data_IF_600865492264
#
_entry.id   IF_600865492264
#
_cell.length_a   1.000
_cell.length_b   1.000
_cell.length_c   1.000
_cell.angle_alpha   90.00
_cell.angle_beta   90.00
_cell.angle_gamma   90.00
#
_symmetry.space_group_name_H-M   'P 1'
#
loop_
_entity.id
_entity.type
_entity.pdbx_description
1 polymer ?
#
# COMPACT_ATOMS: atom_id res chain seq x y z
N UNK A 1 -21.95 -30.80 1.51
CA UNK A 1 -20.48 -29.82 1.98
C UNK A 1 -21.27 -28.77 1.77
N UNK A 2 -20.49 -27.62 3.26
CA UNK A 2 -21.50 -26.84 3.34
C UNK A 2 -20.34 -25.86 2.61
N UNK A 3 -21.37 -25.18 1.97
CA UNK A 3 -20.44 -24.34 0.89
C UNK A 3 -19.68 -22.84 1.27
N UNK A 4 -18.80 -22.30 0.70
CA UNK A 4 -18.04 -21.75 1.46
C UNK A 4 -18.51 -20.56 1.44
N UNK A 5 -18.20 -19.46 2.19
CA UNK A 5 -18.28 -17.94 2.18
C UNK A 5 -18.55 -17.33 1.11
N UNK A 6 -17.38 -17.38 0.40
CA UNK A 6 -17.32 -16.51 -0.90
C UNK A 6 -17.45 -17.53 -2.37
N UNK A 7 -17.82 -18.50 -2.08
CA UNK A 7 -18.44 -19.66 -3.27
C UNK A 7 -19.38 -18.75 -4.42
N UNK A 8 -18.61 -18.56 -5.56
CA UNK A 8 -19.14 -17.97 -6.60
C UNK A 8 -19.30 -15.90 -6.59
N UNK A 9 -18.20 -15.69 -5.64
CA UNK A 9 -18.19 -14.27 -5.72
C UNK A 9 -16.25 -14.42 -6.40
N UNK A 10 -16.32 -13.65 -7.62
CA UNK A 10 -15.21 -12.75 -8.43
C UNK A 10 -14.46 -11.61 -7.88
N UNK A 11 -13.86 -11.74 -7.47
CA UNK A 11 -12.57 -11.45 -6.74
C UNK A 11 -11.43 -10.76 -7.55
N UNK A 12 -11.30 -9.05 -7.80
CA UNK A 12 -10.02 -8.38 -7.88
C UNK A 12 -8.96 -7.96 -6.70
N UNK A 13 -8.29 -9.25 -7.18
CA UNK A 13 -7.00 -8.57 -6.05
C UNK A 13 -5.53 -7.26 -7.29
N UNK A 14 -5.52 -5.91 -6.09
CA UNK A 14 -4.81 -5.17 -6.65
C UNK A 14 -3.59 -4.91 -6.24
N UNK A 15 -2.71 -5.72 -5.77
CA UNK A 15 -1.68 -5.54 -4.83
C UNK A 15 -0.67 -6.01 -6.12
N UNK A 16 0.43 -5.39 -5.40
CA UNK A 16 1.61 -5.66 -6.35
C UNK A 16 1.86 -7.55 -6.53
N UNK A 17 2.46 -7.85 -7.40
CA UNK A 17 2.44 -8.92 -7.81
C UNK A 17 3.22 -9.84 -6.92
N UNK A 18 4.06 -9.35 -6.07
CA UNK A 18 4.63 -10.16 -4.92
C UNK A 18 3.68 -10.25 -4.00
N UNK A 19 3.24 -9.03 -3.48
CA UNK A 19 2.13 -9.37 -2.38
C UNK A 19 0.95 -9.90 -2.92
N UNK A 20 0.01 -10.08 -3.76
CA UNK A 20 -0.73 -10.62 -4.38
C UNK A 20 -1.29 -11.98 -3.82
N UNK A 21 -0.35 -12.88 -4.04
CA UNK A 21 -0.30 -14.07 -3.33
C UNK A 21 -0.70 -15.09 -2.17
N UNK A 22 -0.07 -14.03 -1.09
CA UNK A 22 -0.83 -14.36 0.64
C UNK A 22 -2.33 -14.18 0.37
N UNK A 23 -3.10 -12.46 -0.27
CA UNK A 23 -4.33 -12.07 0.19
C UNK A 23 -4.77 -13.15 -1.06
N UNK A 24 -4.84 -13.33 -2.40
CA UNK A 24 -5.36 -14.06 -2.69
C UNK A 24 -5.66 -15.65 -2.49
N UNK A 25 -4.86 -16.12 -1.65
CA UNK A 25 -4.99 -17.70 -1.26
C UNK A 25 -6.09 -17.63 -0.17
N UNK A 26 -5.88 -16.59 0.69
CA UNK A 26 -7.01 -16.15 1.57
C UNK A 26 -8.59 -16.35 1.10
N UNK A 27 -8.66 -15.33 -0.08
CA UNK A 27 -10.02 -15.78 -1.14
C UNK A 27 -10.67 -16.62 -1.71
N UNK A 28 -9.67 -17.69 -2.16
CA UNK A 28 -9.35 -18.83 -2.80
C UNK A 28 -9.98 -20.01 -1.78
N UNK A 29 -9.25 -19.84 -0.76
CA UNK A 29 -9.38 -20.98 0.51
C UNK A 29 -10.38 -21.02 1.12
N UNK A 30 -11.70 -19.40 0.90
CA UNK A 30 -13.02 -19.08 1.11
C UNK A 30 -14.09 -19.33 0.20
N UNK A 31 -13.22 -19.65 -0.76
CA UNK A 31 -14.34 -20.39 -2.53
C UNK A 31 -14.42 -19.56 -3.67
N UNK A 32 -14.01 -18.35 -3.07
CA UNK A 32 -13.83 -17.12 -4.14
C UNK A 32 -13.09 -17.35 -5.59
N UNK A 33 -13.53 -16.98 -6.82
CA UNK A 33 -12.74 -16.73 -8.01
C UNK A 33 -12.03 -15.45 -7.98
N UNK A 34 -10.65 -15.29 -8.18
CA UNK A 34 -9.77 -14.64 -7.65
C UNK A 34 -8.67 -14.24 -9.00
N UNK A 35 -8.88 -12.70 -9.42
CA UNK A 35 -8.10 -12.15 -11.06
C UNK A 35 -7.28 -11.21 -9.96
N UNK A 36 -6.00 -11.50 -10.45
CA UNK A 36 -4.85 -10.74 -10.12
C UNK A 36 -4.39 -9.51 -10.85
N UNK A 37 -5.19 -8.21 -10.45
CA UNK A 37 -4.83 -7.21 -11.59
C UNK A 37 -4.01 -6.52 -10.94
N UNK A 38 -2.34 -6.49 -10.73
CA UNK A 38 -1.26 -5.58 -9.93
C UNK A 38 -1.65 -4.26 -10.30
N UNK A 39 -1.60 -3.17 -9.86
CA UNK A 39 -2.18 -1.92 -10.22
C UNK A 39 -0.58 -1.33 -9.53
N UNK A 40 -0.30 -1.73 -9.27
CA UNK A 40 0.97 -1.44 -8.07
C UNK A 40 2.73 -1.84 -8.81
N UNK A 41 3.81 -1.82 -8.91
CA UNK A 41 4.94 -2.10 -9.14
C UNK A 41 5.46 -1.57 -8.30
N UNK A 42 6.37 -1.90 -7.98
CA UNK A 42 7.73 -1.81 -6.58
C UNK A 42 8.64 -2.37 -7.73
N UNK A 43 10.05 -1.21 -7.37
CA UNK A 43 11.10 -1.03 -8.40
C UNK A 43 12.11 -0.59 -7.60
N UNK A 44 13.99 -1.12 -7.92
CA UNK A 44 14.70 -0.25 -6.77
C UNK A 44 14.89 0.95 -7.31
N UNK A 45 15.50 1.84 -6.50
CA UNK A 45 15.61 3.60 -6.59
C UNK A 45 16.59 3.19 -7.24
N UNK A 46 16.70 4.67 -8.24
CA UNK A 46 17.62 4.75 -10.03
C UNK A 46 19.23 4.43 -9.15
N UNK A 47 19.49 5.10 -8.14
CA UNK A 47 20.78 4.44 -7.06
C UNK A 47 20.60 3.99 -6.04
N UNK A 48 21.22 3.61 -5.60
CA UNK A 48 21.54 2.39 -4.34
C UNK A 48 22.00 3.20 -2.99
N UNK A 49 23.03 4.42 -4.04
CA UNK A 49 24.45 4.92 -3.22
C UNK A 49 23.55 6.47 -1.70
N UNK A 50 22.80 6.76 -2.07
CA UNK A 50 22.33 7.51 -0.75
C UNK A 50 21.60 6.43 0.11
N UNK A 51 20.88 5.50 0.41
CA UNK A 51 20.50 4.26 0.90
C UNK A 51 22.28 3.70 1.77
N UNK A 52 23.42 3.36 0.80
CA UNK A 52 24.11 2.78 1.25
C UNK A 52 24.74 3.67 1.89
N UNK A 53 25.03 4.82 1.42
CA UNK A 53 25.78 6.43 2.62
C UNK A 53 25.05 6.31 4.00
N UNK A 54 24.03 6.28 3.99
CA UNK A 54 23.12 6.08 5.46
C UNK A 54 23.33 5.00 6.03
N UNK A 55 23.41 4.02 5.77
CA UNK A 55 23.63 2.45 6.21
C UNK A 55 24.71 2.91 7.15
N UNK A 56 25.73 2.78 5.93
CA UNK A 56 26.93 2.74 6.38
C UNK A 56 27.63 4.07 7.45
N UNK A 57 26.38 5.08 7.88
CA UNK A 57 26.73 5.69 9.28
C UNK A 57 25.63 5.59 9.90
N UNK A 58 24.93 4.09 9.78
CA UNK A 58 23.79 3.68 10.58
C UNK A 58 23.74 4.56 12.46
N UNK A 59 25.26 4.31 12.56
CA UNK A 59 25.22 4.74 14.15
C UNK A 59 25.15 6.50 14.56
N UNK A 60 24.95 6.92 13.54
CA UNK A 60 24.82 8.36 14.04
C UNK A 60 23.58 8.88 13.87
N UNK A 61 22.67 7.84 13.90
CA UNK A 61 20.85 7.94 13.61
C UNK A 61 20.61 7.28 15.07
N UNK A 62 19.76 8.57 16.04
CA UNK A 62 19.25 7.68 16.87
C UNK A 62 17.87 6.70 16.24
N UNK A 63 17.39 7.25 15.33
CA UNK A 63 16.15 6.20 14.76
C UNK A 63 16.39 6.05 13.25
N UNK A 64 15.82 4.88 12.67
CA UNK A 64 15.31 4.39 11.73
C UNK A 64 14.17 4.18 11.96
N UNK A 65 13.05 5.17 10.66
CA UNK A 65 11.56 4.95 10.51
C UNK A 65 11.07 4.16 9.33
N UNK A 66 10.52 3.12 9.83
CA UNK A 66 9.58 2.54 8.32
C UNK A 66 8.43 2.47 8.33
N UNK A 67 7.92 3.09 7.77
CA UNK A 67 6.31 2.81 7.02
C UNK A 67 5.77 1.94 6.02
N UNK A 68 6.93 0.92 5.51
CA UNK A 68 6.46 0.07 4.98
C UNK A 68 7.24 -0.96 4.92
N UNK A 69 6.57 -2.57 4.80
CA UNK A 69 7.64 -3.45 4.76
C UNK A 69 8.40 -4.06 3.56
N UNK A 70 8.38 -3.06 2.05
CA UNK A 70 9.08 -2.55 1.40
C UNK A 70 10.61 -2.05 1.16
N UNK A 71 10.05 -0.97 2.33
CA UNK A 71 11.70 -0.51 3.28
C UNK A 71 12.41 -1.21 3.89
N UNK A 72 11.65 -1.93 4.39
CA UNK A 72 12.65 -2.96 5.51
C UNK A 72 13.20 -3.59 4.50
N UNK A 73 12.83 -4.60 3.57
CA UNK A 73 13.36 -5.48 2.70
C UNK A 73 14.26 -4.78 1.98
N UNK A 74 14.33 -3.98 1.51
CA UNK A 74 15.11 -3.02 0.75
C UNK A 74 16.04 -2.47 1.87
N UNK A 75 15.99 -1.91 2.77
CA UNK A 75 16.84 -1.34 3.91
C UNK A 75 18.10 -2.83 4.02
N UNK A 76 17.29 -3.64 4.65
CA UNK A 76 18.08 -4.59 5.10
C UNK A 76 19.21 -6.03 3.79
N UNK A 77 18.48 -5.75 2.92
CA UNK A 77 19.31 -5.93 1.63
C UNK A 77 20.27 -5.15 1.37
N UNK A 78 20.27 -3.70 1.69
CA UNK A 78 21.57 -3.34 1.31
C UNK A 78 22.48 -3.22 2.29
N UNK A 79 22.37 -3.20 3.93
CA UNK A 79 23.02 -3.06 4.66
C UNK A 79 23.68 -4.74 5.09
N UNK A 80 22.93 -5.63 4.72
CA UNK A 80 24.08 -6.60 3.74
C UNK A 80 25.00 -6.73 3.23
N UNK A 81 24.21 -5.89 2.14
CA UNK A 81 25.47 -5.82 0.75
C UNK A 81 26.86 -4.78 0.97
N UNK A 82 26.50 -3.69 2.15
CA UNK A 82 27.38 -2.95 2.66
C UNK A 82 27.90 -3.73 3.98
N UNK A 83 28.26 -4.63 4.62
CA UNK A 83 28.41 -5.19 5.65
C UNK A 83 28.31 -4.89 6.60
N UNK A 84 26.99 -4.30 6.71
CA UNK A 84 26.16 -4.03 8.31
C UNK A 84 25.73 -4.94 8.47
N UNK A 85 26.16 -5.75 9.68
CA UNK A 85 25.60 -6.30 10.46
C UNK A 85 24.59 -6.11 11.82
N UNK A 86 23.30 -7.53 12.01
CA UNK A 86 22.70 -7.34 13.35
C UNK A 86 23.15 -6.18 14.32
N UNK A 87 24.62 -6.63 14.98
CA UNK A 87 25.21 -6.14 15.98
C UNK A 87 25.48 -4.77 15.68
N UNK A 88 25.69 -4.16 14.27
CA UNK A 88 25.64 -2.64 14.53
C UNK A 88 24.46 -2.08 13.89
N UNK A 89 23.25 -2.53 14.10
CA UNK A 89 21.65 -2.60 13.80
C UNK A 89 21.05 -2.47 15.05
N UNK A 90 22.08 -3.11 16.26
CA UNK A 90 21.32 -3.30 17.50
C UNK A 90 21.44 -1.52 18.53
N UNK A 91 22.20 -0.80 17.66
CA UNK A 91 22.67 0.28 18.68
C UNK A 91 21.82 1.70 18.13
N UNK A 92 20.52 0.83 17.11
CA UNK A 92 19.79 1.81 16.44
C UNK A 92 18.47 1.74 16.99
N UNK A 93 17.27 2.32 17.04
CA UNK A 93 16.14 2.51 17.89
C UNK A 93 14.84 2.54 16.05
N UNK A 94 14.15 1.47 16.02
CA UNK A 94 13.17 1.63 14.80
C UNK A 94 12.18 1.95 15.27
N UNK A 95 11.90 2.85 14.41
CA UNK A 95 9.89 3.21 14.87
C UNK A 95 8.67 2.66 13.28
N UNK A 96 7.95 1.98 13.44
CA UNK A 96 7.14 1.18 12.60
C UNK A 96 5.80 2.35 12.39
N UNK A 97 5.02 2.19 11.34
CA UNK A 97 4.00 2.82 11.23
C UNK A 97 2.62 1.42 11.38
N UNK A 98 3.15 0.62 11.28
CA UNK A 98 1.57 -0.81 11.42
C UNK A 98 1.94 -1.50 11.61
N UNK A 99 1.39 -2.89 11.92
CA UNK A 99 1.65 -4.21 12.24
C UNK A 99 2.86 -5.23 10.87
N UNK A 100 1.77 -4.75 9.83
CA UNK A 100 2.12 -5.47 9.15
C UNK A 100 3.81 -5.11 8.78
N UNK A 101 4.08 -3.34 8.94
CA UNK A 101 5.68 -3.27 8.91
C UNK A 101 6.59 -3.41 10.65
N UNK A 102 5.93 -3.74 11.35
CA UNK A 102 6.36 -4.47 12.82
C UNK A 102 6.28 -5.93 12.11
N UNK A 103 5.57 -6.80 11.63
CA UNK A 103 5.74 -8.45 12.00
C UNK A 103 7.26 -8.31 10.74
N UNK A 104 7.15 -7.12 9.71
CA UNK A 104 8.60 -7.55 8.83
C UNK A 104 9.34 -7.33 9.19
N UNK A 105 9.76 -6.54 10.01
CA UNK A 105 11.23 -6.10 11.51
C UNK A 105 11.02 -7.42 12.11
N UNK A 106 10.06 -7.51 12.64
CA UNK A 106 10.25 -9.39 13.50
C UNK A 106 10.55 -10.57 12.56
N UNK A 107 10.56 -10.30 11.50
CA UNK A 107 10.73 -11.58 10.60
C UNK A 107 12.33 -11.64 10.76
N UNK A 108 13.11 -10.66 10.84
CA UNK A 108 14.12 -10.08 10.56
C UNK A 108 15.06 -10.16 11.55
N UNK A 109 14.38 -10.70 12.82
CA UNK A 109 14.27 -10.35 14.63
C UNK A 109 14.88 -9.09 14.91
N UNK A 110 14.57 -8.51 14.58
CA UNK A 110 14.68 -6.65 15.18
C UNK A 110 13.10 -6.34 15.76
N UNK A 111 13.04 -5.93 16.78
CA UNK A 111 12.12 -5.56 17.47
C UNK A 111 11.44 -4.13 17.48
N UNK A 112 10.31 -3.69 17.09
CA UNK A 112 10.37 -1.87 16.61
C UNK A 112 10.16 -1.88 18.05
N UNK A 113 10.83 -0.48 18.53
CA UNK A 113 11.49 -0.03 19.95
C UNK A 113 9.63 1.18 19.70
N UNK A 114 9.14 1.93 18.66
CA UNK A 114 7.73 2.20 18.39
C UNK A 114 7.00 1.70 17.25
N UNK A 115 5.71 1.70 17.71
CA UNK A 115 4.61 1.76 17.02
C UNK A 115 3.98 2.10 17.56
N UNK A 116 2.91 3.38 17.00
CA UNK A 116 1.59 4.29 17.15
C UNK A 116 0.45 3.32 17.61
N UNK A 117 -0.45 3.80 18.32
CA UNK A 117 -1.55 2.94 18.68
C UNK A 117 -2.69 3.11 17.44
N UNK A 118 -2.65 3.96 16.79
CA UNK A 118 -3.01 3.99 15.01
C UNK A 118 -2.38 4.37 14.38
N UNK A 119 -2.63 3.36 12.86
CA UNK A 119 -1.88 3.80 11.83
C UNK A 119 -1.64 4.38 10.77
N UNK A 120 -1.71 5.84 11.23
CA UNK A 120 -1.91 7.03 10.37
C UNK A 120 -0.92 8.02 10.73
N UNK A 121 -0.33 9.02 10.12
CA UNK A 121 0.64 9.95 10.04
C UNK A 121 0.51 10.90 11.11
N UNK A 122 -0.66 11.23 11.52
CA UNK A 122 -0.97 12.09 12.83
C UNK A 122 -0.68 11.60 14.05
N UNK A 123 -1.10 10.07 14.46
CA UNK A 123 -0.91 9.17 15.60
C UNK A 123 1.00 9.17 15.63
N UNK A 124 1.43 8.46 14.80
CA UNK A 124 3.06 8.39 14.61
C UNK A 124 3.29 9.62 15.12
N UNK A 125 3.11 11.01 14.64
CA UNK A 125 4.18 12.02 15.29
C UNK A 125 3.78 12.94 16.81
N UNK A 126 2.20 12.29 17.05
CA UNK A 126 2.07 12.66 18.22
C UNK A 126 2.36 11.69 19.53
N UNK A 127 2.37 10.52 18.85
CA UNK A 127 2.84 9.44 20.13
C UNK A 127 4.56 9.18 19.48
N UNK A 128 5.34 9.91 18.74
CA UNK A 128 6.86 9.62 19.03
C UNK A 128 7.05 10.01 19.68
N UNK A 129 8.45 8.72 20.59
CA UNK A 129 9.24 9.32 21.39
C UNK A 129 9.91 10.73 21.31
N UNK A 130 9.49 11.38 22.84
CA UNK A 130 10.12 12.46 23.23
C UNK A 130 9.85 13.78 22.24
N UNK A 131 8.41 13.39 21.06
CA UNK A 131 7.47 14.72 20.74
C UNK A 131 7.16 15.56 21.61
N UNK A 132 7.10 16.73 21.45
CA UNK A 132 7.48 17.69 20.57
C UNK A 132 8.81 18.10 20.66
N UNK A 133 9.81 17.40 21.37
CA UNK A 133 11.15 18.34 21.62
C UNK A 133 12.47 17.24 20.71
N UNK A 134 12.07 17.47 19.41
CA UNK A 134 13.29 16.50 19.01
C UNK A 134 14.82 17.15 18.65
N UNK A 135 15.01 18.35 19.37
CA UNK A 135 15.62 18.70 18.97
C UNK A 135 17.19 18.23 18.54
N UNK A 136 17.65 18.29 17.68
CA UNK A 136 18.99 17.60 17.25
C UNK A 136 18.63 15.82 17.23
N UNK A 137 17.60 15.03 17.56
CA UNK A 137 17.48 13.83 17.13
C UNK A 137 17.52 13.72 15.80
N UNK A 138 18.59 12.29 15.41
CA UNK A 138 19.11 12.40 13.93
C UNK A 138 17.71 10.91 13.56
N UNK A 139 17.14 10.98 12.41
CA UNK A 139 16.32 10.29 12.14
C UNK A 139 16.53 9.66 10.35
N UNK A 140 16.95 8.30 10.18
CA UNK A 140 17.09 7.77 8.99
C UNK A 140 15.69 7.41 8.55
N UNK A 141 15.11 8.16 7.49
CA UNK A 141 13.49 7.33 6.73
C UNK A 141 13.70 6.97 5.35
N UNK A 142 14.27 5.84 4.95
CA UNK A 142 14.25 5.14 3.88
C UNK A 142 12.75 4.96 3.39
N UNK A 143 12.35 5.59 2.43
CA UNK A 143 10.74 5.13 2.22
C UNK A 143 11.03 5.24 0.15
N UNK A 144 9.50 5.34 -0.26
CA UNK A 144 9.41 5.16 -1.83
C UNK A 144 9.58 6.52 -2.05
N UNK A 145 9.57 7.24 -3.23
CA UNK A 145 9.89 8.08 -4.04
C UNK A 145 8.72 9.22 -4.21
N UNK A 146 7.23 8.09 -3.30
CA UNK A 146 6.15 9.12 -3.41
C UNK A 146 5.82 9.26 -1.76
N UNK A 147 4.37 9.70 -1.38
CA UNK A 147 4.08 10.22 -0.11
C UNK A 147 4.32 10.88 0.61
N UNK A 148 3.31 11.22 2.08
CA UNK A 148 3.09 12.59 2.13
C UNK A 148 4.01 13.06 3.08
N UNK A 149 4.04 14.89 2.67
CA UNK A 149 4.92 15.27 3.55
C UNK A 149 4.73 15.67 5.36
N UNK A 150 3.63 15.10 5.63
CA UNK A 150 3.10 15.46 7.08
C UNK A 150 4.35 15.18 8.04
N UNK A 151 4.48 13.92 8.08
CA UNK A 151 5.43 13.44 9.62
C UNK A 151 6.77 13.75 9.20
N UNK A 152 8.00 14.29 7.66
CA UNK A 152 8.98 15.05 7.76
C UNK A 152 8.50 16.89 8.57
N UNK A 153 7.35 17.43 7.82
CA UNK A 153 7.48 18.59 8.35
C UNK A 153 7.16 18.70 9.37
N UNK A 154 6.26 18.31 10.12
CA UNK A 154 6.23 17.70 11.96
C UNK A 154 7.39 17.37 12.84
N UNK A 155 7.98 16.30 12.45
CA UNK A 155 9.00 16.11 13.08
C UNK A 155 10.44 17.59 12.78
N UNK A 156 10.29 17.82 11.76
CA UNK A 156 11.39 18.53 11.65
C UNK A 156 11.26 20.30 12.12
N UNK A 157 9.76 20.70 12.23
CA UNK A 157 9.53 21.50 12.77
C UNK A 157 9.55 21.37 15.00
N UNK A 158 9.66 20.26 14.96
CA UNK A 158 9.78 19.94 16.42
C UNK A 158 11.85 19.62 16.95
N UNK A 159 12.22 20.13 15.66
CA UNK A 159 13.58 20.00 15.73
C UNK A 159 14.54 19.13 15.02
N UNK A 160 13.61 17.78 14.97
CA UNK A 160 14.83 16.48 14.28
C UNK A 160 14.89 16.81 12.97
N UNK A 161 16.50 16.25 12.75
CA UNK A 161 17.22 16.37 11.52
C UNK A 161 16.77 14.51 10.80
N UNK A 162 16.30 14.93 10.01
CA UNK A 162 15.69 13.57 9.23
C UNK A 162 15.98 13.89 7.70
N UNK A 163 16.98 12.47 7.34
CA UNK A 163 17.59 11.71 6.23
C UNK A 163 16.23 11.19 5.44
N UNK A 164 15.76 11.66 4.37
CA UNK A 164 15.02 10.92 3.96
C UNK A 164 15.71 10.34 2.69
N UNK A 165 15.74 9.08 2.52
CA UNK A 165 16.42 8.16 1.66
C UNK A 165 15.36 7.21 0.61
N UNK A 166 15.59 7.35 -0.61
CA UNK A 166 14.96 6.58 -1.10
C UNK A 166 15.12 5.32 -1.71
N UNK A 167 14.20 3.93 -0.80
CA UNK A 167 14.14 2.46 -0.41
C UNK A 167 14.03 2.05 -2.11
N UNK A 168 13.36 2.35 -2.11
CA UNK A 168 12.33 1.64 -3.38
C UNK A 168 11.47 2.66 -4.25
N UNK A 169 11.00 2.25 -5.65
CA UNK A 169 10.38 3.17 -6.11
C UNK A 169 8.60 2.86 -6.48
N UNK A 170 7.60 3.32 -6.58
CA UNK A 170 6.30 2.85 -6.32
C UNK A 170 5.69 3.49 -7.95
N UNK A 171 5.77 2.61 -9.10
CA UNK A 171 4.99 3.30 -9.95
C UNK A 171 3.88 2.28 -10.47
N UNK A 172 3.24 2.45 -11.99
CA UNK A 172 2.49 2.05 -12.77
C UNK A 172 3.05 0.67 -13.42
N UNK A 173 2.41 -0.90 -13.26
CA UNK A 173 3.03 -1.65 -14.04
C UNK A 173 3.19 -1.68 -15.34
N UNK A 174 4.69 -2.22 -15.96
CA UNK A 174 5.27 -2.06 -17.37
C UNK A 174 4.43 -2.28 -18.46
N UNK A 175 2.92 -2.90 -17.84
CA UNK A 175 1.99 -3.62 -18.94
C UNK A 175 0.66 -3.18 -18.59
N UNK A 176 0.99 -2.26 -18.56
CA UNK A 176 -0.83 -1.18 -17.87
C UNK A 176 -1.71 -1.26 -18.82
N UNK A 177 -1.31 -1.09 -19.94
CA UNK A 177 -2.39 -1.18 -21.14
C UNK A 177 -2.80 -2.68 -20.83
N UNK A 178 -2.32 -3.52 -21.36
CA UNK A 178 -2.34 -4.75 -20.86
C UNK A 178 -3.50 -5.18 -19.41
N UNK A 179 -3.17 -4.60 -18.95
CA UNK A 179 -4.17 -5.08 -17.47
C UNK A 179 -5.04 -3.67 -17.67
N UNK A 180 -5.12 -2.99 -17.90
CA UNK A 180 -6.45 -1.66 -18.17
C UNK A 180 -7.12 -2.30 -19.23
N UNK A 181 -7.06 -2.93 -20.59
CA UNK A 181 -7.85 -3.63 -21.24
C UNK A 181 -8.24 -4.89 -20.71
N UNK A 182 -7.74 -5.65 -20.21
CA UNK A 182 -8.36 -6.93 -19.41
C UNK A 182 -9.51 -6.41 -18.78
N UNK A 183 -8.90 -5.85 -17.49
CA UNK A 183 -9.91 -5.28 -16.19
C UNK A 183 -11.27 -4.88 -17.03
N UNK A 184 -11.63 -3.63 -17.89
CA UNK A 184 -12.13 -3.02 -18.45
C UNK A 184 -12.93 -4.06 -19.25
N UNK A 185 -12.51 -5.32 -19.68
CA UNK A 185 -12.85 -5.82 -20.71
C UNK A 185 -13.98 -7.09 -19.66
N UNK A 186 -13.63 -6.96 -18.43
CA UNK A 186 -14.11 -8.27 -17.23
C UNK A 186 -15.08 -7.88 -16.65
N UNK A 187 -15.09 -5.77 -16.31
CA UNK A 187 -16.14 -5.44 -16.08
C UNK A 187 -16.96 -5.23 -17.09
N UNK A 188 -17.03 -4.59 -18.01
CA UNK A 188 -18.66 -4.61 -18.94
C UNK A 188 -18.65 -5.83 -19.15
N UNK A 189 -18.13 -7.01 -18.99
CA UNK A 189 -19.08 -8.03 -18.97
C UNK A 189 -19.88 -8.50 -17.72
N UNK A 190 -19.92 -8.36 -17.32
CA UNK A 190 -20.31 -7.90 -15.64
C UNK A 190 -19.54 -9.19 -14.68
N UNK A 191 -18.56 -9.74 -15.06
CA UNK A 191 -17.51 -11.05 -14.06
C UNK A 191 -16.49 -10.74 -13.47
N UNK A 192 -17.19 -9.62 -12.92
CA UNK A 192 -16.35 -8.78 -11.06
C UNK A 192 -17.21 -8.17 -10.27
N UNK A 193 -17.19 -8.82 -8.76
CA UNK A 193 -18.39 -8.58 -7.64
C UNK A 193 -17.71 -7.83 -6.69
N UNK A 194 -16.02 -8.07 -6.74
CA UNK A 194 -15.35 -7.20 -5.92
C UNK A 194 -14.27 -6.53 -6.53
N UNK A 195 -13.86 -5.79 -5.65
CA UNK A 195 -12.18 -4.78 -5.80
C UNK A 195 -11.85 -4.48 -4.64
N UNK A 196 -10.92 -5.23 -4.14
CA UNK A 196 -9.72 -5.07 -2.89
C UNK A 196 -9.03 -4.06 -2.86
N UNK A 197 -8.88 -2.94 -2.22
CA UNK A 197 -7.82 -2.25 -2.10
C UNK A 197 -7.11 -2.14 -1.09
N UNK A 198 -5.47 -2.37 -0.92
CA UNK A 198 -4.89 -2.32 0.29
C UNK A 198 -3.83 -1.07 0.60
N UNK A 199 -3.73 0.34 -0.20
CA UNK A 199 -3.19 1.05 -0.20
C UNK A 199 -3.95 2.29 -1.04
N UNK A 200 -3.61 3.75 -0.49
CA UNK A 200 -4.15 4.52 -1.20
C UNK A 200 -3.95 4.78 -2.56
N UNK A 201 -2.34 4.53 -2.49
CA UNK A 201 -1.33 4.15 -4.01
C UNK A 201 -2.21 3.32 -5.17
N UNK A 202 -3.07 1.93 -4.36
CA UNK A 202 -3.91 0.98 -5.57
C UNK A 202 -5.46 1.84 -5.97
N UNK A 203 -5.41 2.92 -5.26
CA UNK A 203 -6.80 3.30 -5.80
C UNK A 203 -6.55 4.54 -6.66
N UNK A 204 -5.00 5.43 -6.46
CA UNK A 204 -5.34 6.24 -7.65
C UNK A 204 -4.28 5.59 -8.96
N UNK A 205 -3.67 4.12 -8.68
CA UNK A 205 -3.09 3.38 -9.71
C UNK A 205 -4.16 2.92 -10.37
N UNK A 206 -5.16 2.26 -9.58
CA UNK A 206 -6.56 1.81 -10.28
C UNK A 206 -7.14 2.72 -11.47
N UNK A 207 -7.22 3.91 -10.40
CA UNK A 207 -8.11 5.35 -11.44
C UNK A 207 -7.09 5.01 -13.09
N UNK A 208 -5.98 5.51 -12.68
CA UNK A 208 -5.36 6.04 -13.78
C UNK A 208 -5.68 4.40 -14.93
N UNK A 209 -5.51 3.18 -14.77
CA UNK A 209 -5.66 1.83 -15.12
C UNK A 209 -7.18 2.12 -16.26
N UNK A 210 -7.73 1.92 -14.97
CA UNK A 210 -9.17 2.75 -15.80
C UNK A 210 -9.69 3.67 -17.05
N UNK A 211 -8.71 4.31 -16.86
CA UNK A 211 -8.35 5.38 -17.71
C UNK A 211 -8.20 4.70 -18.95
N UNK A 212 -7.12 4.59 -18.90
CA UNK A 212 -6.52 3.90 -20.29
C UNK A 212 -7.19 3.02 -20.65
N UNK A 213 -7.82 1.89 -20.02
CA UNK A 213 -9.03 1.08 -20.66
C UNK A 213 -10.64 1.52 -21.22
N UNK A 214 -10.22 2.69 -20.56
CA UNK A 214 -11.93 3.70 -21.13
C UNK A 214 -11.44 4.24 -22.07
N UNK A 215 -10.37 4.90 -22.30
CA UNK A 215 -10.24 5.84 -23.50
C UNK A 215 -9.92 5.31 -24.48
N UNK A 216 -9.17 3.81 -24.78
CA UNK A 216 -9.34 3.35 -26.28
C UNK A 216 -10.73 3.16 -26.68
N UNK A 217 -12.10 3.58 -25.77
CA UNK A 217 -12.68 3.11 -26.85
C UNK A 217 -13.77 4.49 -27.22
N UNK A 218 -13.19 5.55 -26.84
CA UNK A 218 -13.42 6.72 -26.79
C UNK A 218 -12.87 7.54 -28.09
N UNK A 219 -11.41 6.78 -28.33
CA UNK A 219 -10.92 7.01 -29.70
C UNK A 219 -11.35 6.78 -30.43
N UNK A 220 -11.83 5.68 -30.47
CA UNK A 220 -12.75 4.89 -31.56
C UNK A 220 -13.77 5.80 -31.69
N UNK A 221 -14.93 6.80 -30.91
CA UNK A 221 -15.73 7.47 -31.37
C UNK A 221 -15.30 9.37 -31.38
N UNK A 222 -13.64 9.44 -31.42
CA UNK A 222 -14.14 10.46 -32.12
C UNK A 222 -13.97 11.59 -30.74
N UNK A 223 -14.02 10.90 -29.94
CA UNK A 223 -14.39 12.28 -28.44
C UNK A 223 -13.26 12.51 -27.70
N UNK A 224 -12.62 13.06 -27.87
CA UNK A 224 -11.41 13.83 -27.42
C UNK A 224 -11.89 14.59 -25.92
N UNK A 225 -12.63 14.06 -24.48
CA UNK A 225 -12.98 14.18 -23.78
C UNK A 225 -12.10 13.46 -22.69
N UNK A 226 -11.34 14.38 -21.71
CA UNK A 226 -10.58 13.43 -20.70
C UNK A 226 -11.67 12.57 -19.90
N UNK A 227 -11.36 11.45 -19.40
CA UNK A 227 -12.28 10.84 -18.64
C UNK A 227 -12.64 11.04 -17.43
N UNK A 228 -13.78 11.77 -16.83
CA UNK A 228 -14.66 12.03 -15.80
C UNK A 228 -14.77 11.12 -14.60
N UNK A 229 -14.78 11.48 -13.91
CA UNK A 229 -14.89 10.40 -12.05
C UNK A 229 -16.57 10.08 -12.81
N UNK A 230 -17.85 10.36 -13.46
CA UNK A 230 -18.68 9.95 -14.24
C UNK A 230 -18.45 8.33 -14.38
N UNK A 231 -17.60 8.29 -15.50
CA UNK A 231 -17.38 7.28 -16.46
C UNK A 231 -16.28 6.63 -15.39
N UNK A 232 -15.98 6.58 -14.75
CA UNK A 232 -14.98 5.29 -13.83
C UNK A 232 -16.01 5.24 -12.64
N UNK A 233 -17.24 5.76 -12.43
CA UNK A 233 -18.33 5.38 -11.49
C UNK A 233 -18.84 4.65 -12.04
N UNK A 234 -19.29 4.97 -13.28
CA UNK A 234 -20.03 4.04 -14.58
C UNK A 234 -19.30 2.39 -14.65
N UNK A 235 -18.10 2.45 -14.83
CA UNK A 235 -17.64 1.73 -15.20
C UNK A 235 -17.26 0.94 -13.88
N UNK A 236 -17.29 0.98 -12.58
CA UNK A 236 -17.68 0.19 -11.16
C UNK A 236 -19.10 -0.40 -10.80
N UNK A 237 -20.41 0.33 -12.08
CA UNK A 237 -21.30 0.02 -11.20
C UNK A 237 -21.74 -2.00 -11.36
N UNK A 238 -22.45 -2.30 -9.85
CA UNK A 238 -22.34 -3.36 -9.49
C UNK A 238 -21.05 -3.84 -8.59
N UNK A 239 -20.09 -3.16 -8.74
CA UNK A 239 -18.98 -3.67 -7.92
C UNK A 239 -18.85 -3.42 -6.81
N UNK A 240 -18.31 -4.07 -5.83
CA UNK A 240 -18.09 -3.79 -4.64
C UNK A 240 -16.53 -3.21 -4.53
N UNK A 241 -16.32 -2.27 -4.03
CA UNK A 241 -15.58 -1.21 -3.97
C UNK A 241 -14.66 -1.70 -2.56
N UNK A 242 -13.77 -2.67 -2.18
CA UNK A 242 -13.44 -3.16 -0.52
C UNK A 242 -12.02 -2.69 0.19
N UNK A 243 -12.08 -1.59 1.04
CA UNK A 243 -10.58 -0.83 1.04
C UNK A 243 -10.25 -1.33 2.57
N UNK A 244 -8.69 -1.70 2.79
CA UNK A 244 -8.02 -1.92 4.06
C UNK A 244 -8.57 -1.03 5.62
N UNK A 245 -8.75 -0.38 5.18
CA UNK A 245 -8.44 1.06 5.81
C UNK A 245 -9.45 3.00 5.64
N UNK A 246 -9.14 3.43 6.54
CA UNK A 246 -9.84 4.51 6.72
C UNK A 246 -8.97 5.81 5.33
N UNK A 247 -7.34 5.67 5.21
CA UNK A 247 -6.54 6.38 4.18
C UNK A 247 -6.81 5.37 2.47
N UNK A 248 -7.18 4.45 2.48
CA UNK A 248 -7.43 3.88 1.29
C UNK A 248 -8.99 4.32 1.29
N UNK A 249 -9.60 3.88 2.00
CA UNK A 249 -11.00 4.48 1.64
C UNK A 249 -11.38 6.39 1.43
N UNK A 250 -10.52 7.07 1.67
CA UNK A 250 -10.41 8.41 1.37
C UNK A 250 -9.46 8.24 0.24
N UNK A 251 -9.18 7.80 -0.37
CA UNK A 251 -7.97 7.72 -2.08
C UNK A 251 -9.17 7.01 -2.73
N UNK A 252 -9.76 6.25 -2.18
CA UNK A 252 -11.09 5.05 -3.11
C UNK A 252 -11.94 6.16 -3.09
N UNK A 253 -12.77 6.84 -2.34
CA UNK A 253 -13.93 8.09 -2.45
C UNK A 253 -13.40 9.51 -3.46
N UNK A 254 -12.14 9.76 -2.96
CA UNK A 254 -11.40 10.75 -4.68
C UNK A 254 -11.15 10.59 -5.44
N UNK A 255 -10.43 9.56 -5.76
CA UNK A 255 -10.41 8.84 -7.16
C UNK A 255 -11.28 7.96 -7.81
N UNK A 256 -11.92 7.23 -7.10
CA UNK A 256 -12.66 6.26 -7.76
C UNK A 256 -14.48 6.39 -7.40
N UNK A 257 -14.67 7.38 -6.74
CA UNK A 257 -15.93 7.91 -6.52
C UNK A 257 -16.94 6.85 -5.37
N UNK A 258 -15.81 5.88 -4.46
CA UNK A 258 -17.04 5.07 -4.06
C UNK A 258 -16.19 4.37 -3.08
N UNK A 259 -16.38 4.20 -2.35
CA UNK A 259 -16.26 2.93 -1.08
C UNK A 259 -17.43 2.09 -0.26
N UNK A 260 -17.72 1.07 -0.39
CA UNK A 260 -18.37 0.48 -0.25
C UNK A 260 -18.54 -0.73 0.98
N UNK A 261 -16.61 -1.47 1.00
CA UNK A 261 -16.55 -1.99 2.50
C UNK A 261 -15.62 -1.33 2.88
N UNK A 262 -15.28 -1.03 4.29
CA UNK A 262 -13.82 -0.46 5.09
C UNK A 262 -13.35 -1.56 6.02
N UNK A 263 -12.57 -2.43 5.94
CA UNK A 263 -12.19 -3.09 6.98
C UNK A 263 -12.04 -2.28 8.10
N UNK A 264 -12.52 -2.99 9.48
CA UNK A 264 -12.24 -2.17 10.66
C UNK A 264 -10.88 -2.68 11.18
N UNK A 265 -10.56 -3.38 10.89
CA UNK A 265 -9.06 -4.23 11.61
C UNK A 265 -8.22 -3.67 10.12
N UNK A 266 -7.42 -3.11 10.19
CA UNK A 266 -6.51 -2.77 9.16
C UNK A 266 -5.27 -3.44 8.70
N UNK A 267 -5.44 -4.73 8.65
CA UNK A 267 -4.54 -5.75 8.24
C UNK A 267 -5.39 -6.65 7.15
N UNK A 268 -4.55 -7.84 6.47
CA UNK A 268 -4.86 -8.39 5.43
C UNK A 268 -5.77 -9.35 5.52
N UNK A 269 -6.31 -9.63 6.69
CA UNK A 269 -7.06 -10.49 7.63
C UNK A 269 -8.08 -10.00 7.95
N UNK A 270 -8.15 -8.55 8.08
CA UNK A 270 -9.25 -8.03 8.31
C UNK A 270 -9.81 -7.47 7.29
N UNK A 271 -9.52 -7.51 5.84
CA UNK A 271 -10.28 -6.91 4.71
C UNK A 271 -10.53 -8.47 4.07
N UNK A 272 -10.00 -9.30 4.50
CA UNK A 272 -10.62 -10.63 4.11
C UNK A 272 -11.84 -10.76 4.78
N UNK A 273 -11.96 -10.60 6.16
CA UNK A 273 -12.97 -10.62 7.32
C UNK A 273 -14.02 -9.51 7.03
N UNK A 274 -14.04 -8.47 6.56
CA UNK A 274 -14.78 -7.22 6.08
C UNK A 274 -15.51 -7.58 4.78
N UNK A 275 -14.91 -8.15 3.75
CA UNK A 275 -15.43 -8.51 2.39
C UNK A 275 -16.26 -10.03 2.52
N UNK A 276 -15.86 -11.00 3.05
CA UNK A 276 -17.29 -11.91 3.38
C UNK A 276 -18.08 -11.25 4.48
N UNK A 277 -17.94 -10.42 5.44
CA UNK A 277 -19.46 -9.77 6.25
C UNK A 277 -19.88 -9.18 4.61
N UNK A 278 -19.44 -8.44 4.19
CA UNK A 278 -20.04 -7.61 3.14
C UNK A 278 -20.88 -8.35 2.41
N UNK A 279 -20.17 -9.00 1.55
CA UNK A 279 -21.11 -9.87 0.85
C UNK A 279 -22.13 -10.52 1.14
N UNK A 280 -22.06 -11.36 2.22
CA UNK A 280 -23.37 -12.20 2.96
C UNK A 280 -24.72 -10.85 2.86
N UNK A 281 -24.30 -9.60 3.63
CA UNK A 281 -25.46 -8.76 3.86
C UNK A 281 -25.96 -8.25 2.22
N UNK A 282 -25.37 -8.18 1.04
CA UNK A 282 -25.35 -7.76 -0.40
C UNK A 282 -26.63 -8.64 -0.73
N UNK A 283 -26.41 -10.24 -0.32
CA UNK A 283 -26.83 -11.27 -0.95
C UNK A 283 -28.14 -11.83 -0.08
N UNK A 284 -28.59 -10.74 1.19
CA UNK A 284 -30.20 -11.51 2.02
C UNK A 284 -30.77 -9.91 1.19
#
# INVERSE_FOLDING_TARGET
>A
MTDKPLSGIRIVVTRSKKQAATLSSKFRNLGAEVHEFPVISISPPESWQPLDQAIEKIKQYDWVLFASANAIDAFMARAAAVGIGKEELDFTKFAVIGPGTANALADRGIKPSFCPSTFIAETLVAEFPEYPNLKGKRILWPRTNVGRAYVLDKMTEAGAIIDVVESYRTSLPPNEQEIAERLTTLLRKSVIDVITLASAQSARNLRTILSIGLDKKMVDRNLDVPIGMESITNALEGVVVATIGPETSEAARKHLGRVDIEATVFTIDGLVDAVVEGVQRVSQ
#
